data_IF_253909798644
#
_entry.id   IF_253909798644
#
_cell.length_a   1.000
_cell.length_b   1.000
_cell.length_c   1.000
_cell.angle_alpha   90.00
_cell.angle_beta   90.00
_cell.angle_gamma   90.00
#
_symmetry.space_group_name_H-M   'P 1'
#
loop_
_entity.id
_entity.type
_entity.pdbx_description
1 polymer ?
#
# COMPACT_ATOMS: atom_id res chain seq x y z
N UNK A 1 -42.24 13.01 22.71
CA UNK A 1 -40.62 13.63 22.92
C UNK A 1 -39.91 12.47 22.30
N UNK A 2 -40.27 12.74 21.02
CA UNK A 2 -38.88 11.60 20.35
C UNK A 2 -38.74 11.94 18.66
N UNK A 3 -38.39 13.38 18.20
CA UNK A 3 -37.84 13.71 16.91
C UNK A 3 -36.61 13.62 17.21
N UNK A 4 -35.94 13.52 18.19
CA UNK A 4 -34.30 14.29 17.88
C UNK A 4 -33.54 13.24 18.27
N UNK A 5 -33.53 11.90 18.27
CA UNK A 5 -32.58 10.67 18.41
C UNK A 5 -32.37 10.58 16.69
N UNK A 6 -33.88 9.92 15.90
CA UNK A 6 -33.81 10.33 14.51
C UNK A 6 -33.09 11.28 13.37
N UNK A 7 -32.67 12.56 14.42
CA UNK A 7 -31.71 13.61 13.48
C UNK A 7 -30.35 13.23 13.79
N UNK A 8 -30.11 12.91 14.95
CA UNK A 8 -28.59 12.60 15.75
C UNK A 8 -28.23 11.17 14.79
N UNK A 9 -28.86 10.39 14.70
CA UNK A 9 -28.89 8.95 13.57
C UNK A 9 -28.23 9.63 11.91
N UNK A 10 -29.19 10.04 11.27
CA UNK A 10 -28.82 10.57 10.52
C UNK A 10 -27.56 12.04 10.18
N UNK A 11 -27.47 12.28 10.99
CA UNK A 11 -26.31 13.72 10.70
C UNK A 11 -24.88 12.71 11.03
N UNK A 12 -24.99 11.83 11.64
CA UNK A 12 -23.99 10.71 12.12
C UNK A 12 -23.89 10.10 10.80
N UNK A 13 -24.59 9.31 10.26
CA UNK A 13 -24.38 9.19 9.04
C UNK A 13 -23.58 9.84 8.08
N UNK A 14 -24.06 11.06 7.92
CA UNK A 14 -23.89 12.45 6.75
C UNK A 14 -22.51 12.48 7.10
N UNK A 15 -22.04 12.55 8.34
CA UNK A 15 -20.76 13.01 8.52
C UNK A 15 -19.61 12.00 8.61
N UNK A 16 -20.04 10.52 8.63
CA UNK A 16 -19.74 9.20 8.31
C UNK A 16 -19.15 9.49 6.30
N UNK A 17 -20.54 9.53 5.51
CA UNK A 17 -20.02 9.79 4.17
C UNK A 17 -18.87 11.07 3.58
N UNK A 18 -19.20 12.06 4.82
CA UNK A 18 -18.00 12.95 4.09
C UNK A 18 -16.91 12.67 4.29
N UNK A 19 -16.37 12.39 5.14
CA UNK A 19 -15.27 11.19 5.11
C UNK A 19 -15.11 9.99 4.60
N UNK A 20 -16.07 9.40 3.64
CA UNK A 20 -15.61 8.05 2.89
C UNK A 20 -15.51 8.70 1.78
N UNK A 21 -16.03 10.18 0.87
CA UNK A 21 -15.41 11.05 -0.29
C UNK A 21 -14.45 10.73 -0.65
N UNK A 22 -13.50 10.73 0.32
CA UNK A 22 -11.83 11.34 -0.07
C UNK A 22 -10.98 9.63 -0.03
N UNK A 23 -11.37 8.46 0.13
CA UNK A 23 -10.50 7.03 0.22
C UNK A 23 -10.80 5.93 -1.09
N UNK A 24 -11.85 6.64 -1.94
CA UNK A 24 -11.51 5.93 -3.09
C UNK A 24 -11.76 6.69 -4.31
N UNK A 25 -10.55 7.65 -4.02
CA UNK A 25 -9.75 7.75 -5.86
C UNK A 25 -8.93 6.84 -5.98
N UNK A 26 -9.58 5.26 -6.33
CA UNK A 26 -8.83 4.57 -7.48
C UNK A 26 -9.19 4.74 -8.46
N UNK A 27 -8.96 6.15 -9.22
CA UNK A 27 -8.93 6.30 -10.80
C UNK A 27 -8.10 7.01 -10.55
N UNK A 28 -6.71 6.80 -10.57
CA UNK A 28 -5.55 7.81 -11.06
C UNK A 28 -5.82 7.53 -12.40
N UNK A 29 -5.93 8.86 -13.19
CA UNK A 29 -5.94 8.97 -14.98
C UNK A 29 -5.19 8.06 -15.43
N UNK A 30 -5.48 7.14 -15.75
CA UNK A 30 -4.28 6.23 -17.06
C UNK A 30 -4.32 7.04 -18.14
N UNK A 31 -3.68 8.56 -18.38
CA UNK A 31 -3.63 9.35 -19.44
C UNK A 31 -2.67 8.36 -20.31
N UNK A 32 -2.75 7.91 -21.33
CA UNK A 32 -2.67 6.63 -22.22
C UNK A 32 -1.93 7.58 -23.59
N UNK A 33 -0.80 7.68 -22.35
CA UNK A 33 0.68 8.20 -23.69
C UNK A 33 0.44 7.61 -24.96
N UNK A 34 0.26 8.47 -25.84
CA UNK A 34 0.12 7.64 -27.37
C UNK A 34 1.81 8.10 -28.08
N UNK A 35 2.77 7.52 -27.35
CA UNK A 35 4.40 7.24 -27.83
C UNK A 35 4.18 6.15 -27.57
N UNK A 36 5.06 5.62 -29.15
CA UNK A 36 5.50 4.18 -29.84
C UNK A 36 6.64 3.92 -28.85
N UNK A 37 6.63 2.93 -28.60
CA UNK A 37 7.96 1.95 -27.76
C UNK A 37 7.81 1.28 -27.13
N UNK A 38 8.49 0.03 -26.94
CA UNK A 38 8.23 -1.00 -25.60
C UNK A 38 8.70 -0.04 -24.51
N UNK A 39 9.53 0.62 -24.33
CA UNK A 39 9.90 1.29 -22.91
C UNK A 39 8.73 1.79 -21.68
N UNK A 40 7.45 2.29 -22.89
CA UNK A 40 6.41 2.85 -21.63
C UNK A 40 6.09 2.34 -21.03
N UNK A 41 5.90 1.58 -20.94
CA UNK A 41 5.20 0.23 -19.72
C UNK A 41 5.94 0.22 -18.66
N UNK A 42 6.92 -0.31 -18.88
CA UNK A 42 7.96 -0.24 -17.98
C UNK A 42 8.55 0.80 -16.99
N UNK A 43 8.48 2.28 -17.85
CA UNK A 43 8.59 3.64 -17.41
C UNK A 43 7.81 3.41 -16.28
N UNK A 44 6.12 3.62 -16.87
CA UNK A 44 4.83 3.94 -16.04
C UNK A 44 5.22 2.80 -14.90
N UNK A 45 5.31 1.87 -14.82
CA UNK A 45 5.53 0.72 -13.77
C UNK A 45 6.71 1.12 -12.57
N UNK A 46 7.71 1.39 -13.00
CA UNK A 46 9.21 1.90 -12.41
C UNK A 46 8.33 3.42 -11.50
N UNK A 47 7.93 3.92 -12.15
CA UNK A 47 7.10 5.58 -11.54
C UNK A 47 5.80 5.10 -10.85
N UNK A 48 5.05 4.03 -10.95
CA UNK A 48 4.09 3.59 -9.90
C UNK A 48 4.86 3.18 -8.80
N UNK A 49 5.50 2.15 -8.98
CA UNK A 49 6.48 1.18 -7.71
C UNK A 49 7.24 2.41 -6.93
N UNK A 50 7.84 3.47 -7.58
CA UNK A 50 8.62 4.72 -6.82
C UNK A 50 7.49 5.16 -5.94
N UNK A 51 6.48 5.69 -6.28
CA UNK A 51 4.84 6.45 -6.00
C UNK A 51 4.76 5.55 -4.53
N UNK A 52 4.51 3.89 -4.49
CA UNK A 52 4.11 3.66 -3.64
C UNK A 52 5.36 3.16 -2.31
N UNK A 53 6.21 3.36 -2.98
CA UNK A 53 7.39 3.33 -2.21
C UNK A 53 7.83 4.28 -1.28
N UNK A 54 7.25 5.42 -1.63
CA UNK A 54 7.23 7.37 -1.21
C UNK A 54 6.47 7.03 -0.14
N UNK A 55 5.45 6.91 -0.52
CA UNK A 55 4.03 6.65 0.50
C UNK A 55 4.11 5.70 1.57
N UNK A 56 4.57 4.78 1.16
CA UNK A 56 5.37 3.41 2.56
C UNK A 56 5.90 4.52 3.49
N UNK A 57 7.05 4.90 2.73
CA UNK A 57 7.99 5.78 3.53
C UNK A 57 7.77 6.72 4.37
N UNK A 58 6.95 7.95 4.13
CA UNK A 58 6.25 8.32 4.23
C UNK A 58 5.21 8.33 5.72
N UNK A 59 4.43 7.24 5.36
CA UNK A 59 3.41 6.27 6.18
C UNK A 59 4.03 5.71 7.28
N UNK A 60 5.20 4.95 7.24
CA UNK A 60 5.96 4.29 8.18
C UNK A 60 6.91 5.23 9.09
N UNK A 61 7.12 6.04 8.21
CA UNK A 61 8.54 7.56 8.93
C UNK A 61 9.88 6.37 8.46
N UNK A 62 10.00 5.75 7.47
CA UNK A 62 11.22 5.05 7.34
C UNK A 62 12.19 5.74 5.94
N UNK A 63 13.39 6.24 7.11
CA UNK A 63 14.53 6.60 6.63
C UNK A 63 15.74 5.84 5.71
N UNK A 64 16.16 5.89 5.32
CA UNK A 64 17.25 5.40 4.65
C UNK A 64 18.88 5.91 4.64
N UNK A 65 20.15 5.28 4.93
CA UNK A 65 20.88 6.25 5.21
C UNK A 65 22.13 6.53 4.14
N UNK A 66 21.63 5.50 2.94
CA UNK A 66 22.55 5.61 1.87
C UNK A 66 21.53 5.61 0.47
N UNK A 67 22.13 5.84 -0.58
CA UNK A 67 21.25 5.43 -2.09
C UNK A 67 21.17 3.86 -2.06
N UNK A 68 22.32 2.92 -1.53
CA UNK A 68 22.94 1.44 -1.76
C UNK A 68 21.47 0.79 -1.15
N UNK A 69 21.48 1.74 0.55
CA UNK A 69 20.29 1.17 1.20
C UNK A 69 18.82 1.61 0.91
N UNK A 70 19.24 2.55 -0.12
CA UNK A 70 17.53 2.55 -0.33
C UNK A 70 17.04 1.92 -1.63
N UNK A 71 17.89 1.92 -2.31
CA UNK A 71 17.82 0.55 -3.73
C UNK A 71 17.48 -0.68 -3.40
N UNK A 72 18.77 -1.11 -2.17
CA UNK A 72 18.45 -2.22 -1.91
C UNK A 72 17.21 -2.31 -1.00
N UNK A 73 16.64 -1.61 -0.33
CA UNK A 73 15.05 -1.62 0.27
C UNK A 73 14.19 -1.85 -0.22
N UNK A 74 14.08 -1.08 -1.28
CA UNK A 74 12.79 -0.44 -2.50
C UNK A 74 13.09 -2.01 -3.11
N UNK A 75 13.90 -2.82 -3.79
CA UNK A 75 14.01 -4.16 -4.14
C UNK A 75 13.26 -5.02 -3.23
N UNK A 76 13.49 -5.24 -1.92
CA UNK A 76 13.10 -6.05 -1.43
C UNK A 76 11.25 -5.94 -0.83
N UNK A 77 10.87 -4.16 -1.02
CA UNK A 77 9.85 -3.80 -1.25
C UNK A 77 8.96 -3.76 -2.47
N UNK A 78 9.58 -4.35 -3.84
CA UNK A 78 8.76 -5.08 -4.65
C UNK A 78 8.58 -6.09 -4.66
N UNK A 79 9.33 -7.06 -4.23
CA UNK A 79 9.44 -8.33 -3.74
C UNK A 79 8.31 -8.99 -3.18
N UNK A 80 8.00 -7.94 -1.65
CA UNK A 80 7.06 -8.42 -0.60
C UNK A 80 5.75 -7.71 -1.75
N UNK A 81 5.31 -6.84 -1.92
CA UNK A 81 4.44 -6.47 -2.85
C UNK A 81 4.06 -7.57 -3.74
N UNK A 82 4.72 -8.07 -4.71
CA UNK A 82 4.25 -9.05 -5.57
C UNK A 82 4.11 -10.07 -4.92
N UNK A 83 4.68 -10.69 -3.59
CA UNK A 83 4.25 -12.03 -3.01
C UNK A 83 2.92 -11.60 -2.02
N UNK A 84 2.69 -10.19 -1.59
CA UNK A 84 1.52 -10.35 -0.90
C UNK A 84 0.72 -10.53 -2.20
N UNK A 85 0.86 -9.78 -3.32
CA UNK A 85 -0.56 -9.78 -4.46
C UNK A 85 -0.48 -11.41 -5.06
N UNK A 86 0.35 -12.89 -5.12
CA UNK A 86 0.29 -13.41 -5.02
C UNK A 86 -1.06 -14.48 -3.86
N UNK A 87 -0.38 -14.24 -2.94
CA UNK A 87 -1.03 -14.59 -1.26
C UNK A 87 -2.46 -14.42 -1.50
N UNK A 88 -2.47 -13.18 -1.65
CA UNK A 88 -4.49 -12.44 -1.62
C UNK A 88 -5.15 -13.46 -3.22
N UNK A 89 -3.94 -14.17 -3.92
CA UNK A 89 -5.17 -14.63 -4.83
C UNK A 89 -5.54 -15.56 -4.88
N UNK A 90 -4.42 -16.66 -3.63
CA UNK A 90 -4.66 -17.89 -3.01
C UNK A 90 -5.73 -17.73 -1.69
N UNK A 91 -5.42 -16.86 -0.93
CA UNK A 91 -6.25 -16.47 0.01
C UNK A 91 -7.14 -15.17 -0.42
N UNK A 92 -8.26 -15.03 -0.55
CA UNK A 92 -9.19 -13.44 -0.70
C UNK A 92 -9.33 -13.21 0.39
N UNK A 93 -9.17 -13.91 1.30
CA UNK A 93 -9.95 -13.43 2.82
C UNK A 93 -8.66 -13.27 3.93
N UNK A 94 -7.73 -13.33 3.14
CA UNK A 94 -6.55 -12.65 3.70
C UNK A 94 -6.48 -11.32 3.52
N UNK A 95 -5.92 -10.53 4.02
CA UNK A 95 -5.89 -8.43 3.81
C UNK A 95 -4.02 -8.65 3.63
N UNK A 96 -4.06 -8.35 2.44
CA UNK A 96 -2.57 -8.54 2.07
C UNK A 96 -1.99 -6.96 1.50
N UNK A 97 -1.72 -5.99 1.83
CA UNK A 97 -1.49 -4.73 1.82
C UNK A 97 0.10 -4.23 2.58
N UNK A 98 0.45 -3.12 2.09
CA UNK A 98 1.13 -2.66 2.65
C UNK A 98 1.70 -2.00 4.16
N UNK A 99 2.65 -3.00 4.55
CA UNK A 99 2.79 -3.03 6.69
C UNK A 99 4.77 -2.48 6.82
N UNK A 100 4.17 -1.99 7.99
CA UNK A 100 5.71 -1.66 8.28
C UNK A 100 7.05 -2.44 8.14
N UNK A 101 6.70 -3.64 7.67
CA UNK A 101 7.75 -4.59 7.52
C UNK A 101 8.17 -5.56 5.96
N UNK A 102 7.05 -4.18 5.07
CA UNK A 102 7.56 -4.31 4.02
C UNK A 102 8.59 -4.11 3.28
N UNK A 103 9.44 -3.36 3.64
CA UNK A 103 10.91 -3.51 3.14
C UNK A 103 11.95 -4.03 3.83
N UNK A 104 11.46 -6.11 4.67
CA UNK A 104 12.37 -6.50 5.12
C UNK A 104 12.36 -7.75 4.69
N UNK A 105 13.24 -8.57 4.05
CA UNK A 105 13.27 -9.96 4.08
C UNK A 105 12.79 -10.62 5.03
N UNK A 106 12.66 -11.99 5.15
CA UNK A 106 12.00 -12.88 5.72
C UNK A 106 12.97 -13.54 7.10
N UNK A 107 14.73 -13.00 6.32
CA UNK A 107 15.52 -13.59 7.35
C UNK A 107 15.66 -12.01 8.49
N UNK A 108 15.84 -10.88 7.70
CA UNK A 108 15.73 -9.59 8.43
C UNK A 108 14.51 -9.91 9.04
N UNK A 109 13.40 -9.96 9.14
CA UNK A 109 12.19 -10.20 9.80
C UNK A 109 12.64 -11.09 11.27
N UNK A 110 12.95 -12.28 10.98
CA UNK A 110 13.22 -13.31 12.02
C UNK A 110 14.69 -12.75 12.71
N UNK A 111 15.35 -12.12 12.52
CA UNK A 111 16.62 -11.45 12.78
C UNK A 111 16.47 -10.18 14.16
N UNK A 112 15.28 -9.77 13.84
CA UNK A 112 14.44 -8.79 14.82
C UNK A 112 14.05 -9.05 15.65
N UNK A 113 13.73 -10.62 16.10
CA UNK A 113 12.61 -11.27 16.68
C UNK A 113 11.72 -11.33 16.07
N UNK A 114 10.97 -11.13 15.26
CA UNK A 114 9.82 -11.65 14.99
C UNK A 114 9.21 -12.86 14.76
N UNK A 115 7.99 -12.96 15.25
CA UNK A 115 7.47 -14.22 14.97
C UNK A 115 6.99 -14.74 13.25
N UNK A 116 7.21 -15.97 12.84
CA UNK A 116 6.70 -15.97 11.43
C UNK A 116 5.39 -15.82 11.41
N UNK A 117 4.10 -15.72 11.79
CA UNK A 117 2.63 -15.90 12.16
C UNK A 117 2.09 -14.52 11.22
N UNK A 118 3.46 -13.30 11.43
CA UNK A 118 2.79 -11.60 10.68
C UNK A 118 3.57 -11.89 9.27
N UNK A 119 4.67 -13.00 8.48
CA UNK A 119 5.27 -13.50 7.19
C UNK A 119 4.46 -13.93 6.35
N UNK A 120 3.28 -14.64 6.32
CA UNK A 120 2.19 -15.06 5.55
C UNK A 120 1.17 -13.90 5.00
N UNK A 121 1.32 -12.48 5.83
CA UNK A 121 0.84 -11.23 5.54
C UNK A 121 1.48 -10.40 4.37
N UNK A 122 3.00 -10.85 4.15
CA UNK A 122 3.85 -9.97 3.15
C UNK A 122 4.05 -10.66 2.26
#
# INVERSE_FOLDING_TARGET
MSLNCSLYVILSLLFISAVYADTLNGDDPLIRQVVDGQDTSSSNLLNAEQHHFSQFKSKFKKSYGSQDEHDYRFSVFKANLRRAARHQKLDPTASHGVTQFSDLTPAEFRKAGFRVAQVEVA
#
